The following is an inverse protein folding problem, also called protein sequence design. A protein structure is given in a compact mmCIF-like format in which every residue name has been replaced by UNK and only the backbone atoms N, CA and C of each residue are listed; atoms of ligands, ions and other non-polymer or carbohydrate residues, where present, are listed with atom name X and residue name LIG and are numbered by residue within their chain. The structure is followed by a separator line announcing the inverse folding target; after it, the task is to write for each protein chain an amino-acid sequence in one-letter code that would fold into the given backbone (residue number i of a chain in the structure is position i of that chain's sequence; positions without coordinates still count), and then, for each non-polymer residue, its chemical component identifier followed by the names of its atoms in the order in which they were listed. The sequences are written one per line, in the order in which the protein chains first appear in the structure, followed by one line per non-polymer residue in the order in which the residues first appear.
data_IF_007983845587
#
_entry.id   IF_007983845587
#
_cell.length_a   1.000
_cell.length_b   1.000
_cell.length_c   1.000
_cell.angle_alpha   90.00
_cell.angle_beta   90.00
_cell.angle_gamma   90.00
#
_symmetry.space_group_name_H-M   'P 1'
#
loop_
_entity.id
_entity.type
_entity.pdbx_description
1 polymer ?
#
# COMPACT_ATOMS: atom_id res chain seq x y z
N UNK A 1 26.01 13.36 -39.58
CA UNK A 1 24.63 13.36 -39.79
C UNK A 1 24.28 12.39 -38.36
N UNK A 2 23.10 12.90 -37.53
CA UNK A 2 23.37 12.54 -36.31
C UNK A 2 22.91 11.27 -36.10
N UNK A 3 23.37 9.83 -34.82
CA UNK A 3 23.02 9.20 -34.60
C UNK A 3 21.76 9.05 -34.25
N UNK A 4 20.97 9.77 -34.31
CA UNK A 4 18.76 9.69 -33.92
C UNK A 4 18.03 9.48 -34.96
N UNK A 5 18.58 9.49 -36.35
CA UNK A 5 17.70 9.13 -37.44
C UNK A 5 17.58 8.22 -37.75
N UNK A 6 18.64 6.76 -36.98
CA UNK A 6 18.81 5.49 -38.01
C UNK A 6 17.58 5.06 -37.30
N UNK A 7 17.23 5.16 -36.02
CA UNK A 7 16.52 4.51 -34.91
C UNK A 7 14.86 4.70 -36.04
N UNK A 8 14.58 5.57 -36.58
CA UNK A 8 13.53 6.22 -37.62
C UNK A 8 13.24 4.86 -38.26
N UNK A 9 14.08 4.19 -39.45
CA UNK A 9 13.52 3.34 -40.53
C UNK A 9 13.77 1.91 -40.32
N UNK A 10 14.25 1.01 -39.45
CA UNK A 10 14.04 0.29 -38.64
C UNK A 10 12.69 0.03 -38.01
N UNK A 11 11.43 0.46 -37.74
CA UNK A 11 10.44 0.26 -37.16
C UNK A 11 9.63 0.68 -38.84
N UNK A 12 9.64 0.58 -39.92
CA UNK A 12 9.06 0.71 -40.97
C UNK A 12 8.66 -0.88 -42.08
N UNK A 13 9.97 -1.62 -41.67
CA UNK A 13 10.15 -2.97 -42.20
C UNK A 13 9.19 -4.43 -41.71
N UNK A 14 8.87 -4.35 -40.50
CA UNK A 14 7.93 -5.27 -39.74
C UNK A 14 6.90 -5.14 -40.02
N UNK A 15 6.37 -4.55 -40.76
CA UNK A 15 4.41 -4.18 -40.69
C UNK A 15 3.98 -4.76 -42.06
N UNK A 16 4.65 -6.36 -43.05
CA UNK A 16 3.73 -6.42 -44.15
C UNK A 16 3.90 -8.14 -43.98
N UNK A 17 3.15 -8.18 -43.67
CA UNK A 17 2.85 -10.00 -43.85
C UNK A 17 0.84 -10.28 -44.26
N UNK A 18 0.90 -11.07 -45.22
CA UNK A 18 -0.48 -11.44 -45.56
C UNK A 18 -1.31 -12.25 -44.81
N UNK A 19 -2.75 -12.02 -44.31
CA UNK A 19 -3.13 -12.64 -43.74
C UNK A 19 -4.00 -13.90 -43.97
N UNK A 20 -3.49 -15.44 -44.03
CA UNK A 20 -4.06 -16.68 -44.03
C UNK A 20 -5.43 -17.02 -43.34
N UNK A 21 -6.71 -17.10 -43.43
CA UNK A 21 -7.51 -17.58 -42.88
C UNK A 21 -7.68 -18.74 -42.06
N UNK A 22 -7.00 -18.88 -40.73
CA UNK A 22 -7.11 -20.51 -40.78
C UNK A 22 -8.38 -20.40 -39.34
N UNK A 23 -9.44 -21.19 -40.08
CA UNK A 23 -10.46 -21.43 -39.50
C UNK A 23 -10.65 -22.15 -37.63
N UNK A 24 -10.53 -21.38 -36.83
CA UNK A 24 -9.62 -21.63 -35.93
C UNK A 24 -11.05 -22.16 -34.44
N UNK A 25 -11.25 -23.42 -34.66
CA UNK A 25 -12.60 -23.61 -33.53
C UNK A 25 -12.57 -22.76 -32.16
N UNK A 26 -13.24 -22.45 -31.29
CA UNK A 26 -13.13 -21.56 -30.27
C UNK A 26 -12.65 -22.78 -29.30
N UNK A 27 -11.68 -22.61 -28.47
CA UNK A 27 -11.24 -23.08 -27.56
C UNK A 27 -12.52 -23.17 -26.01
N UNK A 28 -13.16 -24.40 -25.78
CA UNK A 28 -14.35 -23.92 -24.35
C UNK A 28 -13.50 -23.81 -23.35
N UNK A 29 -13.92 -22.32 -22.50
CA UNK A 29 -13.64 -21.64 -21.51
C UNK A 29 -13.79 -22.44 -20.68
N UNK A 30 -12.29 -23.02 -20.10
CA UNK A 30 -12.02 -23.71 -19.07
C UNK A 30 -12.08 -22.69 -17.94
N UNK A 31 -13.40 -22.73 -17.23
CA UNK A 31 -13.60 -22.24 -16.06
C UNK A 31 -12.18 -21.97 -15.16
N UNK A 32 -11.83 -20.91 -15.00
CA UNK A 32 -10.99 -20.78 -13.67
C UNK A 32 -11.09 -21.15 -12.39
N UNK A 33 -10.82 -22.13 -12.17
CA UNK A 33 -11.25 -22.02 -10.87
C UNK A 33 -10.87 -21.18 -9.49
N UNK A 34 -12.04 -20.66 -9.25
CA UNK A 34 -11.95 -19.78 -7.93
C UNK A 34 -11.06 -20.70 -7.13
N UNK A 35 -10.13 -20.06 -6.23
CA UNK A 35 -9.18 -20.73 -5.09
C UNK A 35 -10.13 -20.84 -4.04
N UNK A 36 -10.36 -21.92 -2.91
CA UNK A 36 -10.88 -21.89 -1.42
C UNK A 36 -10.16 -20.67 -1.02
N UNK A 37 -11.05 -20.23 0.05
CA UNK A 37 -10.45 -19.26 1.12
C UNK A 37 -8.92 -19.94 2.07
N UNK A 38 -8.99 -21.68 2.23
CA UNK A 38 -8.63 -21.91 2.71
C UNK A 38 -6.69 -22.01 2.20
N UNK A 39 -7.09 -22.42 0.58
CA UNK A 39 -6.37 -22.56 -0.27
C UNK A 39 -5.11 -20.96 -0.24
N UNK A 40 -6.62 -19.72 -0.49
CA UNK A 40 -5.83 -18.60 -0.49
C UNK A 40 -4.87 -18.72 0.66
N UNK A 41 -5.40 -18.48 2.42
CA UNK A 41 -4.70 -18.39 2.97
C UNK A 41 -3.57 -19.11 2.99
N UNK A 42 -3.54 -20.46 3.39
CA UNK A 42 -2.29 -21.07 2.97
C UNK A 42 -0.65 -20.64 2.33
N UNK A 43 -1.37 -20.38 0.94
CA UNK A 43 -0.63 -19.44 0.11
C UNK A 43 0.26 -17.95 0.59
N UNK A 44 -0.83 -17.58 1.40
CA UNK A 44 -0.66 -16.05 1.78
C UNK A 44 0.74 -16.45 2.93
N UNK A 45 0.18 -17.43 3.72
CA UNK A 45 1.18 -18.02 4.99
C UNK A 45 2.43 -18.25 4.56
N UNK A 46 2.28 -18.76 2.94
CA UNK A 46 3.65 -19.67 2.63
C UNK A 46 4.78 -18.54 1.85
N UNK A 47 3.79 -17.47 1.28
CA UNK A 47 4.96 -16.12 1.07
C UNK A 47 5.36 -15.37 2.42
N UNK A 48 4.77 -15.20 3.74
CA UNK A 48 5.09 -14.35 4.62
C UNK A 48 5.90 -15.13 5.81
N UNK A 49 6.03 -16.54 5.65
CA UNK A 49 6.58 -17.74 6.12
C UNK A 49 8.28 -17.28 6.00
N UNK A 50 8.77 -16.53 4.55
CA UNK A 50 10.27 -16.49 4.23
C UNK A 50 10.54 -15.34 5.06
N UNK A 51 9.76 -14.60 5.86
CA UNK A 51 10.32 -13.30 6.68
C UNK A 51 10.93 -13.73 7.98
N UNK A 52 11.95 -12.84 8.46
CA UNK A 52 12.82 -13.81 9.54
C UNK A 52 11.61 -13.35 11.01
N UNK A 53 11.31 -14.17 11.67
CA UNK A 53 11.18 -13.76 13.34
C UNK A 53 12.35 -13.09 14.25
N UNK A 54 11.64 -11.99 14.89
CA UNK A 54 12.90 -11.39 15.80
C UNK A 54 12.49 -12.28 17.54
N UNK A 55 13.41 -12.41 18.43
CA UNK A 55 13.56 -13.14 19.67
C UNK A 55 11.99 -11.95 20.41
N UNK A 56 12.19 -10.82 20.04
CA UNK A 56 10.94 -9.97 21.11
C UNK A 56 9.62 -10.54 20.19
N UNK A 57 9.68 -10.53 18.78
CA UNK A 57 8.47 -11.73 18.13
C UNK A 57 7.70 -12.81 19.02
N UNK A 58 9.39 -13.78 18.83
CA UNK A 58 8.61 -14.99 19.25
C UNK A 58 8.53 -14.76 21.07
N UNK A 59 9.15 -14.08 21.74
CA UNK A 59 8.58 -13.80 23.03
C UNK A 59 6.77 -13.39 23.45
N UNK A 60 6.80 -12.21 22.11
CA UNK A 60 5.40 -11.73 22.63
C UNK A 60 4.72 -12.50 22.07
N UNK A 61 4.54 -13.72 21.30
CA UNK A 61 3.49 -14.78 20.67
C UNK A 61 3.43 -15.96 21.18
N UNK A 62 4.68 -15.88 22.17
CA UNK A 62 4.55 -17.55 23.25
C UNK A 62 3.48 -17.34 23.46
N UNK A 63 2.49 -18.14 23.16
CA UNK A 63 1.02 -18.16 24.71
C UNK A 63 0.87 -19.03 25.15
N UNK A 64 0.98 -18.72 26.40
CA UNK A 64 0.53 -19.63 27.34
C UNK A 64 0.10 -21.00 27.27
N UNK A 65 1.06 -21.89 26.79
CA UNK A 65 0.27 -23.40 26.74
C UNK A 65 0.55 -23.27 28.38
N UNK A 66 -0.80 -24.65 28.95
CA UNK A 66 -1.19 -24.80 29.80
C UNK A 66 -0.16 -25.82 30.02
N UNK A 67 0.87 -25.58 30.60
CA UNK A 67 1.78 -26.80 30.80
C UNK A 67 1.61 -27.88 32.47
N UNK A 68 0.85 -28.45 32.74
CA UNK A 68 0.49 -29.43 33.97
C UNK A 68 -0.47 -28.36 34.83
N UNK A 69 -1.26 -27.72 34.36
CA UNK A 69 -2.56 -27.13 34.79
C UNK A 69 -1.57 -25.41 35.84
N UNK A 70 -0.98 -25.47 35.54
CA UNK A 70 -0.45 -24.22 36.22
C UNK A 70 -0.26 -22.79 34.66
N UNK A 71 -0.93 -22.05 34.56
CA UNK A 71 -0.99 -20.68 34.01
C UNK A 71 0.77 -20.12 34.17
N UNK A 72 1.48 -20.39 32.90
CA UNK A 72 2.90 -20.22 32.71
C UNK A 72 2.34 -18.47 32.39
N UNK A 73 3.03 -17.51 32.76
CA UNK A 73 3.06 -15.80 32.39
C UNK A 73 2.30 -15.29 31.32
N UNK A 74 1.27 -14.87 31.29
CA UNK A 74 0.56 -14.50 30.51
C UNK A 74 1.10 -12.62 30.32
N UNK A 75 1.79 -12.47 28.99
CA UNK A 75 2.58 -11.37 29.57
C UNK A 75 1.80 -10.22 29.55
N UNK A 76 1.85 -9.10 29.97
CA UNK A 76 0.71 -7.75 29.96
C UNK A 76 0.35 -7.13 28.67
N UNK A 77 -0.62 -6.61 28.27
CA UNK A 77 -0.65 -5.98 26.58
C UNK A 77 0.63 -5.25 26.52
N UNK A 78 0.99 -4.17 27.43
CA UNK A 78 1.91 -3.28 27.48
C UNK A 78 3.28 -4.12 27.62
N UNK A 79 3.79 -4.71 27.65
CA UNK A 79 5.04 -5.62 27.37
C UNK A 79 4.86 -6.64 26.21
N UNK A 80 3.36 -7.29 25.71
CA UNK A 80 3.46 -7.42 24.25
C UNK A 80 3.85 -6.47 23.19
N UNK A 81 2.91 -5.24 23.56
CA UNK A 81 3.18 -4.32 22.60
C UNK A 81 4.63 -3.88 22.55
N UNK A 82 5.41 -3.44 23.82
CA UNK A 82 6.94 -3.25 23.63
C UNK A 82 7.57 -4.20 23.21
N UNK A 83 7.88 -4.91 23.51
CA UNK A 83 8.59 -6.04 22.42
C UNK A 83 8.39 -6.47 20.83
N UNK A 84 7.18 -6.48 20.76
CA UNK A 84 6.31 -6.23 19.34
C UNK A 84 7.11 -4.76 18.43
N UNK A 85 7.21 -3.85 19.40
CA UNK A 85 7.43 -2.44 18.77
C UNK A 85 9.04 -2.30 18.54
N UNK A 86 9.60 -3.67 19.99
CA UNK A 86 11.18 -3.35 19.42
C UNK A 86 11.55 -4.35 18.29
N UNK A 87 11.27 -5.17 18.26
CA UNK A 87 10.90 -5.97 16.94
C UNK A 87 10.64 -5.27 15.75
N UNK A 88 10.05 -4.82 15.92
CA UNK A 88 9.59 -3.94 14.66
C UNK A 88 10.77 -2.76 14.56
N UNK A 89 11.28 -2.08 15.40
CA UNK A 89 12.21 -0.58 15.31
C UNK A 89 13.37 -1.06 14.94
N UNK A 90 14.24 -1.75 16.15
CA UNK A 90 15.09 -2.61 15.45
C UNK A 90 16.00 -3.51 15.06
N UNK A 91 14.83 -4.24 14.81
CA UNK A 91 15.37 -5.79 14.22
C UNK A 91 14.60 -5.57 12.68
N UNK A 92 14.02 -4.50 12.58
CA UNK A 92 12.40 -4.62 10.98
C UNK A 92 11.80 -5.44 11.09
N UNK A 93 11.70 -6.82 11.90
CA UNK A 93 10.69 -7.45 12.17
C UNK A 93 9.49 -7.06 11.41
N UNK A 94 9.10 -8.00 10.03
CA UNK A 94 7.80 -7.62 9.83
C UNK A 94 6.70 -8.17 10.46
N UNK A 95 6.44 -9.54 11.11
CA UNK A 95 5.64 -10.23 11.90
C UNK A 95 5.26 -9.38 12.66
N UNK A 96 5.93 -8.56 13.53
CA UNK A 96 6.33 -7.64 14.54
C UNK A 96 4.96 -6.25 14.33
N UNK A 97 5.41 -6.20 12.76
CA UNK A 97 4.64 -4.79 11.93
C UNK A 97 3.27 -5.01 12.03
N UNK A 98 2.87 -6.39 11.27
CA UNK A 98 1.55 -7.10 11.20
C UNK A 98 0.58 -6.74 11.88
N UNK A 99 1.49 -7.81 13.36
CA UNK A 99 0.73 -7.83 14.60
C UNK A 99 0.71 -6.35 15.10
N UNK A 100 1.54 -5.26 15.21
CA UNK A 100 0.93 -3.64 15.31
C UNK A 100 0.19 -3.17 14.92
N UNK A 101 -0.08 -3.81 13.20
CA UNK A 101 -1.39 -2.79 12.52
C UNK A 101 -2.41 -3.80 12.46
N UNK A 102 -2.56 -5.79 12.94
CA UNK A 102 -3.72 -6.26 13.46
C UNK A 102 -4.08 -5.59 14.58
N UNK A 103 -3.49 -5.31 15.84
CA UNK A 103 -3.96 -4.98 17.00
C UNK A 103 -5.39 -4.30 16.98
N UNK A 104 -5.90 -4.54 18.02
CA UNK A 104 -7.05 -3.36 18.25
C UNK A 104 -7.28 -2.23 18.77
N UNK A 105 -5.91 -1.38 18.66
CA UNK A 105 -5.39 -0.10 18.22
C UNK A 105 -6.05 0.98 17.83
N UNK A 106 -5.91 1.89 18.30
CA UNK A 106 -6.77 3.81 17.33
C UNK A 106 -5.72 3.09 15.88
N UNK A 107 -7.31 2.86 14.49
CA UNK A 107 -6.56 3.52 13.92
C UNK A 107 -5.31 4.10 13.04
N UNK A 108 -5.31 5.01 13.58
CA UNK A 108 -4.08 6.02 13.31
C UNK A 108 -2.75 5.32 13.55
N UNK A 109 -2.57 4.57 14.31
CA UNK A 109 -1.31 3.77 14.67
C UNK A 109 -1.33 2.47 13.50
N UNK A 110 -2.32 1.86 13.20
CA UNK A 110 -1.72 0.45 12.10
C UNK A 110 -1.43 1.10 11.18
N UNK A 111 -1.59 1.96 10.09
CA UNK A 111 -1.55 3.09 8.98
C UNK A 111 0.14 2.62 9.00
N UNK A 112 1.18 3.15 9.72
CA UNK A 112 2.38 3.08 9.87
C UNK A 112 3.33 2.15 9.80
N UNK A 113 2.56 0.99 10.44
CA UNK A 113 3.31 -0.39 10.37
C UNK A 113 2.51 -1.07 9.34
N UNK A 114 1.70 -1.24 8.92
CA UNK A 114 1.17 -1.77 7.76
C UNK A 114 1.54 -1.50 6.29
N UNK A 115 1.93 0.07 6.78
CA UNK A 115 2.99 0.73 5.34
C UNK A 115 4.10 0.09 5.29
N UNK A 116 4.82 0.05 6.88
CA UNK A 116 6.25 -0.14 6.62
C UNK A 116 6.41 -1.90 5.86
N UNK A 117 5.30 -2.90 6.55
CA UNK A 117 5.67 -3.99 5.85
C UNK A 117 5.04 -4.30 4.70
N UNK A 118 4.51 -3.56 4.09
CA UNK A 118 4.12 -3.49 2.92
C UNK A 118 5.46 -2.89 1.72
N UNK A 119 5.82 -1.71 2.48
CA UNK A 119 7.09 -1.72 1.98
C UNK A 119 8.12 -2.88 1.48
N UNK A 120 8.05 -3.39 2.84
CA UNK A 120 9.16 -4.73 3.05
C UNK A 120 8.53 -5.83 2.15
N UNK A 121 7.22 -5.91 1.80
CA UNK A 121 7.08 -6.51 0.54
C UNK A 121 6.23 -8.15 1.13
N UNK A 122 5.82 -7.60 2.71
CA UNK A 122 4.73 -8.61 3.43
C UNK A 122 3.53 -8.45 2.90
N UNK A 123 3.10 -9.70 2.20
CA UNK A 123 1.62 -9.69 1.36
C UNK A 123 0.66 -9.72 2.67
N UNK A 124 0.34 -10.07 3.86
CA UNK A 124 -0.57 -9.60 4.71
C UNK A 124 -0.47 -8.00 4.97
N UNK A 125 0.45 -7.09 5.24
CA UNK A 125 0.91 -6.19 5.39
C UNK A 125 -0.05 -5.36 4.50
N UNK A 126 0.42 -5.62 2.81
CA UNK A 126 -0.59 -4.96 2.24
C UNK A 126 -2.03 -5.39 1.88
N UNK A 127 -2.39 -6.45 2.14
CA UNK A 127 -3.66 -6.80 1.57
C UNK A 127 -4.48 -5.92 3.17
N UNK A 128 -3.68 -5.73 4.57
CA UNK A 128 -4.29 -5.25 5.69
C UNK A 128 -4.33 -3.37 5.20
N UNK A 129 -3.47 -3.37 4.92
CA UNK A 129 -3.26 -1.62 4.50
C UNK A 129 -4.26 -1.19 3.61
N UNK A 130 -4.32 -2.13 2.47
CA UNK A 130 -5.55 -2.04 1.23
C UNK A 130 -6.97 -2.23 1.88
N UNK A 131 -7.16 -2.75 3.21
CA UNK A 131 -8.81 -3.45 3.40
C UNK A 131 -9.12 -2.53 4.46
N UNK A 132 -8.11 -2.02 5.76
CA UNK A 132 -7.88 -1.35 6.76
C UNK A 132 -8.23 0.04 6.56
N UNK A 133 -7.17 0.64 5.83
CA UNK A 133 -6.57 2.13 5.10
C UNK A 133 -7.59 2.51 3.69
N UNK A 134 -7.48 1.97 3.10
CA UNK A 134 -7.87 2.24 1.59
C UNK A 134 -9.30 1.70 0.92
N UNK A 135 -9.32 1.00 1.17
CA UNK A 135 -11.13 0.10 1.21
C UNK A 135 -12.42 -0.04 1.49
N UNK A 136 -11.58 0.33 2.96
CA UNK A 136 -13.03 0.27 4.22
C UNK A 136 -13.79 1.40 3.97
N UNK A 137 -15.03 0.56 3.72
CA UNK A 137 -15.94 1.86 2.91
C UNK A 137 -16.32 3.11 4.21
N UNK A 138 -15.56 4.37 3.66
CA UNK A 138 -15.77 5.35 4.76
C UNK A 138 -17.00 4.92 4.74
N UNK A 139 -18.15 5.49 5.60
CA UNK A 139 -19.81 6.27 5.86
C UNK A 139 -19.86 6.38 3.88
N UNK A 140 -21.05 6.20 3.40
CA UNK A 140 -21.08 6.69 1.93
C UNK A 140 -20.74 8.21 1.71
N UNK A 141 -21.22 9.05 2.75
CA UNK A 141 -20.85 10.36 3.19
C UNK A 141 -19.43 11.08 2.55
N UNK A 142 -18.21 9.98 2.85
CA UNK A 142 -16.80 10.54 3.66
C UNK A 142 -16.30 10.50 2.02
N UNK A 143 -16.17 9.47 0.94
CA UNK A 143 -15.79 9.54 -0.42
C UNK A 143 -14.29 9.64 -0.49
N UNK A 144 -13.65 8.59 0.47
CA UNK A 144 -12.29 9.19 1.18
C UNK A 144 -11.86 8.19 0.70
N UNK A 145 -11.61 7.25 -0.69
CA UNK A 145 -11.31 6.26 -1.29
C UNK A 145 -9.95 6.67 -1.29
N UNK A 146 -8.65 6.28 -1.05
CA UNK A 146 -7.32 6.19 -1.81
C UNK A 146 -6.78 5.00 -2.91
N UNK A 147 -8.32 5.45 -3.78
CA UNK A 147 -8.11 4.36 -4.60
C UNK A 147 -6.91 4.37 -5.80
N UNK A 148 -6.05 5.52 -5.56
CA UNK A 148 -4.60 5.37 -6.23
C UNK A 148 -3.88 4.41 -5.48
N UNK A 149 -3.82 4.65 -4.55
CA UNK A 149 -2.96 4.04 -3.38
C UNK A 149 -3.76 2.31 -3.33
N UNK A 150 -4.73 2.04 -3.32
CA UNK A 150 -5.09 0.65 -3.90
C UNK A 150 -5.26 -0.06 -4.80
N UNK A 151 -4.68 1.06 -6.19
CA UNK A 151 -4.06 0.29 -7.34
C UNK A 151 -2.73 0.00 -7.54
N UNK A 152 -1.78 0.51 -6.65
CA UNK A 152 -0.35 0.67 -6.49
C UNK A 152 -0.26 -1.01 -5.81
N UNK A 153 -0.90 -1.11 -4.70
CA UNK A 153 -0.43 -1.89 -3.85
C UNK A 153 -1.09 -3.20 -3.69
N UNK A 154 -2.12 -3.15 -4.85
CA UNK A 154 -2.66 -4.58 -5.53
C UNK A 154 -1.84 -4.55 -6.76
N UNK A 155 -1.37 -4.01 -7.69
CA UNK A 155 -0.01 -4.27 -8.66
C UNK A 155 1.21 -4.87 -7.55
N UNK A 156 1.33 -4.50 -6.77
CA UNK A 156 2.80 -5.52 -6.06
C UNK A 156 2.55 -6.52 -5.06
N UNK A 157 0.53 -6.62 -4.50
CA UNK A 157 0.67 -7.71 -3.84
C UNK A 157 1.07 -9.09 -5.40
N UNK A 158 0.23 -8.55 -6.50
CA UNK A 158 -0.07 -9.44 -7.73
C UNK A 158 1.55 -9.85 -8.27
N UNK A 159 2.73 -8.43 -7.93
CA UNK A 159 4.09 -9.30 -8.46
C UNK A 159 4.36 -9.79 -7.40
N UNK A 160 4.23 -10.00 -5.97
CA UNK A 160 5.20 -10.80 -5.41
C UNK A 160 4.35 -12.26 -5.38
N UNK A 161 3.13 -12.42 -5.31
CA UNK A 161 2.54 -14.05 -5.92
C UNK A 161 1.41 -13.63 -7.03
N UNK A 162 1.31 -14.60 -8.43
CA UNK A 162 0.27 -14.80 -9.48
C UNK A 162 -0.83 -15.49 -9.05
N UNK A 163 -0.17 -16.52 -7.81
CA UNK A 163 -1.83 -17.42 -7.79
C UNK A 163 -2.70 -16.76 -6.88
N UNK A 164 -2.37 -15.29 -5.96
CA UNK A 164 -3.57 -14.78 -4.91
C UNK A 164 -4.08 -14.29 -5.54
N UNK A 165 -4.07 -13.65 -7.05
CA UNK A 165 -4.50 -12.45 -7.19
C UNK A 165 -5.42 -12.99 -8.60
N UNK A 166 -6.46 -13.38 -8.76
CA UNK A 166 -7.62 -14.20 -10.20
C UNK A 166 -7.60 -12.61 -10.82
N UNK A 167 -7.42 -12.60 -12.09
CA UNK A 167 -7.69 -11.73 -13.02
C UNK A 167 -8.86 -10.50 -12.45
N UNK A 168 -9.51 -11.04 -11.62
CA UNK A 168 -11.01 -10.40 -10.74
C UNK A 168 -10.05 -9.48 -10.18
N UNK A 169 -9.29 -9.14 -9.41
CA UNK A 169 -8.98 -8.35 -8.62
C UNK A 169 -8.77 -6.75 -9.13
N UNK A 170 -8.01 -7.18 -10.42
CA UNK A 170 -7.55 -6.26 -11.75
C UNK A 170 -8.93 -5.65 -12.24
N UNK A 171 -9.76 -6.31 -12.65
CA UNK A 171 -10.89 -5.99 -13.26
C UNK A 171 -11.91 -5.49 -12.37
N UNK A 172 -12.08 -5.63 -11.03
CA UNK A 172 -12.40 -4.79 -10.19
C UNK A 172 -11.97 -3.09 -9.99
N UNK A 173 -10.46 -2.92 -10.41
CA UNK A 173 -9.60 -2.15 -10.32
C UNK A 173 -9.70 -0.94 -11.97
N UNK A 174 -10.15 -2.17 -12.56
CA UNK A 174 -10.25 -1.74 -14.11
C UNK A 174 -11.05 -0.85 -14.15
N UNK A 175 -12.58 -1.53 -13.27
CA UNK A 175 -14.32 -0.62 -13.41
C UNK A 175 -14.37 0.15 -12.51
N UNK A 176 -13.46 -0.05 -11.09
CA UNK A 176 -13.24 1.62 -10.63
C UNK A 176 -12.33 2.62 -11.33
N UNK A 177 -11.99 1.79 -12.06
CA UNK A 177 -10.87 2.91 -13.25
C UNK A 177 -11.74 3.21 -14.52
N UNK A 178 -12.74 2.91 -14.64
CA UNK A 178 -13.47 3.43 -16.11
C UNK A 178 -13.61 4.73 -16.15
N UNK A 179 -13.25 5.20 -17.26
CA UNK A 179 -12.90 6.89 -17.71
C UNK A 179 -14.57 7.05 -17.30
N UNK A 180 -14.33 8.03 -16.17
CA UNK A 180 -15.44 7.89 -15.41
C UNK A 180 -14.80 9.81 -14.66
N UNK A 181 -15.23 10.72 -14.63
CA UNK A 181 -15.02 11.87 -13.87
C UNK A 181 -15.02 11.38 -12.63
N UNK A 182 -13.91 11.90 -11.36
CA UNK A 182 -14.08 11.12 -10.27
C UNK A 182 -15.09 12.24 -9.42
N UNK A 183 -15.63 13.43 -9.88
CA UNK A 183 -16.39 14.34 -8.98
C UNK A 183 -17.97 13.68 -9.51
N UNK A 184 -18.44 14.07 -10.74
CA UNK A 184 -19.34 14.20 -11.09
C UNK A 184 -20.05 12.86 -12.40
N UNK A 185 -19.19 11.40 -12.14
CA UNK A 185 -19.48 10.55 -12.69
C UNK A 185 -19.37 10.69 -14.16
N UNK A 186 -19.58 11.49 -14.63
CA UNK A 186 -19.84 11.46 -16.25
C UNK A 186 -18.33 10.49 -17.26
N UNK A 187 -19.27 10.23 -18.41
CA UNK A 187 -17.70 9.61 -19.06
C UNK A 187 -17.69 10.69 -20.25
N UNK A 188 -16.93 10.16 -21.03
CA UNK A 188 -16.61 10.06 -22.30
C UNK A 188 -17.84 9.75 -23.50
N UNK A 189 -17.64 11.08 -23.79
CA UNK A 189 -18.61 11.08 -25.34
C UNK A 189 -17.99 11.53 -26.42
N UNK A 190 -19.23 11.34 -27.22
CA UNK A 190 -18.57 11.91 -28.36
C UNK A 190 -17.47 13.40 -28.44
N UNK A 191 -18.59 14.18 -27.85
CA UNK A 191 -18.24 16.00 -27.18
C UNK A 191 -17.47 16.13 -26.28
N UNK A 192 -17.51 15.46 -25.20
CA UNK A 192 -16.83 15.32 -23.90
C UNK A 192 -15.75 14.00 -23.82
N UNK A 193 -14.07 14.55 -24.05
CA UNK A 193 -12.90 14.27 -23.69
C UNK A 193 -12.81 14.44 -22.27
N UNK A 194 -12.74 13.41 -21.15
CA UNK A 194 -12.27 13.73 -19.93
C UNK A 194 -10.66 13.26 -20.00
N UNK A 195 -10.06 14.02 -19.18
CA UNK A 195 -8.78 14.57 -18.96
C UNK A 195 -8.32 13.73 -17.84
N UNK A 196 -7.04 12.90 -18.13
CA UNK A 196 -6.37 12.34 -16.67
C UNK A 196 -5.91 13.30 -15.82
N UNK A 197 -5.56 13.00 -14.68
CA UNK A 197 -4.46 13.69 -13.79
C UNK A 197 -3.00 13.54 -14.53
N UNK A 198 -2.50 14.56 -14.44
CA UNK A 198 -1.36 14.78 -15.47
C UNK A 198 -0.16 13.58 -13.80
N UNK A 199 -0.41 14.05 -12.65
CA UNK A 199 1.00 13.69 -12.07
C UNK A 199 0.28 12.34 -11.32
N UNK A 200 -0.07 11.61 -11.43
CA UNK A 200 -0.91 10.40 -11.03
C UNK A 200 -1.25 9.22 -12.44
N UNK A 201 -2.02 9.72 -13.64
CA UNK A 201 -2.50 9.13 -14.55
C UNK A 201 -3.60 8.47 -14.36
N UNK A 202 -4.02 8.16 -12.64
CA UNK A 202 -5.11 7.31 -12.60
C UNK A 202 -6.56 8.15 -12.35
N UNK A 203 -6.88 9.35 -11.96
CA UNK A 203 -8.44 9.85 -11.72
C UNK A 203 -8.59 10.68 -13.16
N UNK A 204 -10.17 10.68 -13.71
CA UNK A 204 -10.24 12.09 -14.85
C UNK A 204 -11.06 12.47 -14.31
N UNK A 205 -11.36 13.45 -15.29
CA UNK A 205 -11.97 14.48 -15.11
C UNK A 205 -12.44 14.93 -16.40
N UNK A 206 -13.88 15.61 -15.96
CA UNK A 206 -14.25 16.69 -17.40
C UNK A 206 -14.26 17.66 -17.61
N UNK A 207 -13.51 18.49 -16.06
CA UNK A 207 -13.25 20.06 -16.08
C UNK A 207 -12.42 20.10 -14.82
N UNK A 208 -11.68 21.36 -14.98
CA UNK A 208 -10.50 21.81 -14.45
C UNK A 208 -11.61 22.09 -12.67
N UNK A 209 -12.61 22.66 -12.70
CA UNK A 209 -13.42 22.73 -11.56
C UNK A 209 -13.31 20.93 -10.90
N UNK A 210 -14.14 20.02 -11.73
CA UNK A 210 -13.69 18.89 -10.94
C UNK A 210 -12.29 18.46 -10.38
N UNK A 211 -11.65 18.37 -11.20
CA UNK A 211 -10.30 18.57 -10.87
C UNK A 211 -9.70 19.23 -9.33
N UNK A 212 -9.79 20.37 -9.38
CA UNK A 212 -9.83 21.03 -8.54
C UNK A 212 -10.29 20.90 -7.04
N UNK A 213 -12.00 20.50 -7.06
CA UNK A 213 -12.76 20.08 -5.98
C UNK A 213 -11.85 18.81 -5.63
N UNK A 214 -11.59 17.74 -6.33
CA UNK A 214 -10.98 16.26 -6.15
C UNK A 214 -9.97 16.67 -5.30
N UNK A 215 -9.04 17.69 -5.92
CA UNK A 215 -7.78 17.75 -5.30
C UNK A 215 -7.84 18.44 -3.77
N UNK A 216 -8.76 19.49 -3.57
CA UNK A 216 -8.58 19.93 -2.18
C UNK A 216 -9.74 19.25 -1.44
N UNK A 217 -10.97 18.89 -1.71
CA UNK A 217 -12.51 18.24 -0.95
C UNK A 217 -12.11 17.25 -0.55
N UNK A 218 -11.40 15.98 -1.02
CA UNK A 218 -11.20 15.18 -1.27
C UNK A 218 -10.21 14.24 -1.11
N UNK A 219 -9.08 15.23 -0.84
CA UNK A 219 -7.51 15.35 -0.68
C UNK A 219 -6.76 14.08 -1.52
N UNK A 220 -6.97 14.53 -2.99
CA UNK A 220 -6.36 13.64 -4.37
C UNK A 220 -5.08 14.26 -4.28
N UNK A 221 -4.75 15.34 -3.75
CA UNK A 221 -3.74 16.01 -3.40
C UNK A 221 -2.66 14.88 -2.70
N UNK A 222 -2.54 14.46 -1.42
CA UNK A 222 -2.09 13.44 -0.97
C UNK A 222 -1.69 12.17 -1.34
N UNK A 223 -2.99 11.51 -1.74
CA UNK A 223 -2.76 10.57 -2.66
C UNK A 223 -1.58 10.37 -3.80
N UNK A 224 -1.71 11.34 -4.68
CA UNK A 224 -1.36 11.28 -5.69
C UNK A 224 0.45 11.68 -5.20
N UNK A 225 0.51 12.34 -4.71
CA UNK A 225 2.24 12.69 -4.30
C UNK A 225 3.14 11.90 -3.40
N UNK A 226 1.73 10.63 -2.64
CA UNK A 226 1.95 9.99 -2.28
C UNK A 226 2.53 8.54 -3.19
N UNK A 227 1.20 8.52 -4.45
CA UNK A 227 1.72 7.57 -5.08
C UNK A 227 3.19 8.26 -5.88
N UNK A 228 3.61 9.29 -6.17
CA UNK A 228 4.97 9.91 -7.01
C UNK A 228 5.97 9.50 -5.91
N UNK A 229 5.83 9.66 -4.86
CA UNK A 229 6.94 8.96 -3.79
C UNK A 229 6.98 7.71 -3.90
N UNK A 230 6.07 6.58 -3.60
CA UNK A 230 6.20 5.44 -3.95
C UNK A 230 6.73 5.27 -5.19
N UNK A 231 6.46 5.52 -6.52
CA UNK A 231 6.69 5.35 -7.93
C UNK A 231 8.50 5.76 -8.18
N UNK A 232 8.96 6.66 -7.09
CA UNK A 232 10.26 7.12 -7.73
C UNK A 232 11.22 6.35 -6.91
N UNK A 233 10.55 5.71 -5.56
CA UNK A 233 11.29 5.44 -4.08
C UNK A 233 11.30 3.84 -3.87
N UNK A 234 10.19 3.76 -4.22
CA UNK A 234 9.52 2.23 -3.54
C UNK A 234 9.62 0.91 -5.04
N UNK A 235 9.05 1.80 -5.79
CA UNK A 235 9.16 0.63 -7.26
C UNK A 235 9.95 -0.13 -7.95
N UNK A 236 11.30 0.87 -8.17
CA UNK A 236 12.33 0.47 -8.72
C UNK A 236 13.29 -0.13 -7.96
N UNK A 237 12.87 -0.43 -6.55
CA UNK A 237 13.39 -0.70 -5.54
C UNK A 237 12.75 -2.40 -5.05
N UNK A 238 11.67 -2.17 -5.18
CA UNK A 238 10.50 -3.10 -3.91
C UNK A 238 11.05 -4.35 -4.22
N UNK A 239 11.67 -5.30 -5.34
CA UNK A 239 12.11 -6.30 -5.26
C UNK A 239 13.68 -6.16 -3.97
N UNK A 240 14.51 -5.26 -4.52
CA UNK A 240 15.45 -5.68 -4.09
C UNK A 240 15.36 -5.35 -1.71
N UNK A 241 14.14 -4.39 -2.19
CA UNK A 241 13.88 -4.23 -0.38
C UNK A 241 13.10 -5.15 0.25
N UNK A 242 12.32 -5.72 -0.72
CA UNK A 242 12.09 -7.51 0.10
C UNK A 242 12.73 -8.50 0.11
N UNK A 243 14.35 -8.51 -0.80
CA UNK A 243 15.11 -9.71 -0.81
C UNK A 243 16.06 -9.60 0.74
N UNK A 244 16.16 -8.04 0.70
CA UNK A 244 17.25 -7.62 1.71
C UNK A 244 16.11 -7.87 3.52
N UNK A 245 15.04 -7.23 3.40
CA UNK A 245 13.86 -8.24 4.58
C UNK A 245 13.90 -9.64 5.02
N UNK A 246 13.77 -10.49 4.09
CA UNK A 246 14.22 -12.08 3.67
C UNK A 246 15.27 -12.35 4.80
N UNK A 247 16.98 -11.80 4.51
CA UNK A 247 17.76 -12.05 4.63
C UNK A 247 17.72 -11.26 5.75
N UNK A 248 17.12 -10.93 6.66
CA UNK A 248 17.35 -9.65 7.58
C UNK A 248 18.03 -8.32 7.59
N UNK A 249 18.15 -8.20 6.34
CA UNK A 249 19.18 -7.26 6.38
C UNK A 249 17.68 -5.87 5.95
N UNK A 250 18.49 -4.46 5.70
CA UNK A 250 18.29 -3.36 5.71
C UNK A 250 18.33 -2.73 4.70
N UNK A 251 17.84 -2.33 3.42
CA UNK A 251 18.16 -1.99 2.09
C UNK A 251 18.19 -0.14 2.42
N UNK A 252 19.80 -0.08 1.54
CA UNK A 252 19.69 1.74 1.63
C UNK A 252 18.28 2.55 1.08
N UNK A 253 17.88 2.41 0.08
CA UNK A 253 16.73 3.00 -0.45
C UNK A 253 15.79 2.60 1.37
N UNK A 254 15.53 1.97 1.58
CA UNK A 254 14.35 2.10 3.09
C UNK A 254 14.33 3.15 3.22
N UNK A 255 16.03 3.48 4.28
CA UNK A 255 16.02 4.66 4.65
C UNK A 255 15.02 6.00 4.14
N UNK A 256 15.97 5.95 3.03
CA UNK A 256 15.03 7.19 1.98
C UNK A 256 13.98 7.40 1.91
N UNK A 257 13.48 6.76 1.25
CA UNK A 257 12.00 5.93 1.07
C UNK A 257 11.05 6.51 2.74
N UNK A 258 11.40 5.67 3.47
CA UNK A 258 10.79 6.22 5.16
C UNK A 258 10.66 7.61 5.60
N UNK A 259 12.14 8.56 5.23
CA UNK A 259 11.84 9.65 5.10
C UNK A 259 10.50 10.54 4.53
N UNK A 260 11.16 10.00 2.57
CA UNK A 260 10.42 10.82 2.07
C UNK A 260 8.90 10.65 2.26
N UNK A 261 8.40 9.33 3.23
CA UNK A 261 7.23 8.99 3.38
C UNK A 261 6.63 9.39 4.88
N UNK A 262 7.90 10.41 5.65
CA UNK A 262 7.34 10.95 6.54
C UNK A 262 7.28 9.73 7.56
N UNK A 263 7.92 8.44 7.34
CA UNK A 263 7.85 7.53 8.39
C UNK A 263 9.05 7.50 9.76
N UNK A 264 9.85 8.59 9.75
CA UNK A 264 10.82 8.96 10.45
C UNK A 264 10.27 10.28 10.87
N UNK A 265 8.91 10.97 11.12
CA UNK A 265 8.96 12.33 11.47
C UNK A 265 8.66 12.06 13.24
N UNK A 266 9.26 13.00 13.69
CA UNK A 266 9.40 13.16 15.38
C UNK A 266 7.94 12.79 16.05
N UNK A 267 7.83 12.30 17.20
CA UNK A 267 6.97 12.23 17.87
C UNK A 267 6.07 13.52 18.56
N UNK A 268 6.64 14.43 18.40
CA UNK A 268 6.21 15.63 18.85
C UNK A 268 5.14 16.29 17.82
N UNK A 269 5.62 16.31 16.48
CA UNK A 269 4.45 16.72 15.52
C UNK A 269 2.82 15.59 15.51
N UNK A 270 2.97 14.56 16.18
CA UNK A 270 1.94 14.07 16.17
C UNK A 270 1.46 13.87 17.42
N UNK A 271 1.84 14.10 18.59
CA UNK A 271 1.35 13.48 19.59
C UNK A 271 0.21 13.97 19.66
N UNK A 272 -0.26 15.08 19.49
CA UNK A 272 -1.20 15.85 20.03
C UNK A 272 -2.95 14.42 19.19
N UNK A 273 -2.56 13.90 18.41
CA UNK A 273 -3.05 13.26 17.74
C UNK A 273 -3.12 11.40 18.26
N UNK A 274 -2.33 11.38 18.92
CA UNK A 274 -1.70 9.80 19.92
C UNK A 274 -3.15 10.32 21.27
N UNK A 275 -2.41 11.27 22.11
CA UNK A 275 -2.97 11.44 23.26
C UNK A 275 -4.04 12.02 23.39
N UNK A 276 -4.87 12.57 22.50
CA UNK A 276 -6.02 13.61 22.58
C UNK A 276 -6.67 13.26 21.51
N UNK A 277 -6.83 12.13 20.51
CA UNK A 277 -7.53 12.16 19.35
C UNK A 277 -7.71 13.52 19.16
N UNK A 278 -6.90 14.64 18.84
CA UNK A 278 -7.46 16.03 18.51
C UNK A 278 -5.98 16.56 17.62
N UNK A 279 -5.93 17.40 16.89
CA UNK A 279 -5.71 18.29 15.97
C UNK A 279 -5.75 19.80 15.59
N UNK A 280 -5.23 20.06 15.99
CA UNK A 280 -5.09 21.97 15.95
C UNK A 280 -6.22 21.86 17.53
N UNK A 281 -6.15 21.39 18.43
CA UNK A 281 -7.17 21.39 19.43
C UNK A 281 -8.58 20.97 18.87
N UNK A 282 -9.33 20.42 18.12
CA UNK A 282 -10.26 19.99 17.45
C UNK A 282 -10.58 18.26 17.45
N UNK A 283 -11.15 17.56 18.28
CA UNK A 283 -11.75 16.44 18.29
C UNK A 283 -11.50 16.00 16.56
N UNK A 284 -10.86 15.01 16.50
CA UNK A 284 -10.51 13.90 15.28
C UNK A 284 -11.26 12.59 14.91
N UNK A 285 -11.86 12.36 14.04
CA UNK A 285 -12.13 10.90 13.25
C UNK A 285 -10.80 10.48 13.19
N UNK A 286 -10.34 9.51 13.63
CA UNK A 286 -9.07 8.64 13.18
C UNK A 286 -9.11 8.18 12.09
N UNK A 287 -9.87 8.12 11.34
CA UNK A 287 -10.09 7.05 10.00
C UNK A 287 -9.76 8.26 9.21
N UNK A 288 -9.83 9.80 9.66
CA UNK A 288 -9.30 10.71 8.54
C UNK A 288 -7.77 11.00 7.99
N UNK A 289 -6.69 10.23 8.90
CA UNK A 289 -5.92 10.52 9.55
C UNK A 289 -5.02 8.99 9.06
N UNK A 290 -5.25 7.62 8.24
CA UNK A 290 -5.28 6.84 7.60
C UNK A 290 -4.94 6.71 6.09
N UNK A 291 -5.61 8.30 5.71
CA UNK A 291 -4.72 8.61 4.12
C UNK A 291 -3.76 9.47 4.39
N UNK A 292 -2.92 9.73 3.14
CA UNK A 292 -1.72 10.74 3.04
C UNK A 292 -1.79 12.14 3.20
N UNK A 293 -1.32 12.96 3.57
CA UNK A 293 -0.88 14.48 4.10
C UNK A 293 -1.31 15.26 2.95
N UNK A 294 -1.54 16.27 2.84
CA UNK A 294 -1.21 17.12 1.76
C UNK A 294 0.29 16.92 1.08
N UNK A 295 1.11 16.43 1.73
CA UNK A 295 2.67 16.34 1.31
C UNK A 295 3.08 15.27 0.66
N UNK A 296 2.03 14.28 1.08
CA UNK A 296 1.98 12.69 0.41
C UNK A 296 3.12 12.35 1.63
N UNK A 297 3.15 12.50 2.95
CA UNK A 297 3.57 12.05 3.91
C UNK A 297 2.56 10.98 4.67
N UNK A 298 2.76 10.31 5.88
CA UNK A 298 1.88 9.95 6.29
C UNK A 298 1.44 10.83 8.10
N UNK A 299 0.50 10.43 8.36
CA UNK A 299 0.30 11.40 9.76
C UNK A 299 0.97 11.28 11.29
N UNK A 300 1.20 10.13 10.77
CA UNK A 300 1.94 9.70 12.09
C UNK A 300 3.63 8.28 11.76
N UNK A 301 4.37 8.54 12.34
CA UNK A 301 5.73 7.90 12.40
C UNK A 301 5.47 6.63 12.74
N UNK A 302 6.27 5.57 11.93
CA UNK A 302 6.38 4.37 12.57
C UNK A 302 7.91 4.14 13.74
N UNK A 303 9.01 4.38 12.87
CA UNK A 303 10.33 5.45 13.99
C UNK A 303 10.32 6.69 14.06
N UNK A 304 9.81 7.12 14.68
CA UNK A 304 9.88 8.39 15.46
C UNK A 304 11.61 8.84 15.88
N UNK A 305 12.07 9.91 15.16
CA UNK A 305 13.28 10.23 15.03
C UNK A 305 13.20 10.69 16.41
N UNK A 306 14.28 11.21 17.35
CA UNK A 306 14.55 11.19 18.72
C UNK A 306 15.22 12.69 18.31
N UNK A 307 15.61 13.15 17.34
CA UNK A 307 16.28 14.67 16.72
C UNK A 307 16.06 14.78 14.93
N UNK A 308 15.21 16.01 14.95
CA UNK A 308 15.13 16.55 13.32
C UNK A 308 16.04 16.40 12.87
N UNK A 309 16.78 15.15 12.09
CA UNK A 309 17.77 15.07 11.01
C UNK A 309 17.90 16.70 9.70
N UNK A 310 18.95 17.08 10.39
CA UNK A 310 19.26 18.49 10.08
C UNK A 310 18.55 18.62 8.52
N UNK A 311 18.02 19.63 8.68
CA UNK A 311 17.80 20.65 7.09
C UNK A 311 19.45 21.40 6.53
N UNK A 312 19.90 19.58 5.81
CA UNK A 312 21.07 19.63 5.03
C UNK A 312 20.61 20.23 3.23
#
# INVERSE_FOLDING_TARGET
MGRRQKLRQERKIKNNNPTSAVVTTAPEATSEGILSAAAIQAIVKEIDSVFPKSDEFVQATMDTEIINGKEHHKLHTNEQYALLKQGATEHGCIQSMLFLGEGHCNPMYLHPWLLEGAIRGSYRCIMHLIGKCYMHQAEPKMNRNADVLYGYWGKIATNIDTRLCPPIALNVLKDRLGRKCAICSKTDTKTLTLKQCIGCSFHCYCSETCQTTHWKEHNHRGECKQLRILNKYHKPYAKAIRDAAIRGDIHPALEKLRYKLGLTRPSEDYQELLDFNTHNGKSINPKDYVVPREDGTVWVGSFPSSSPIGSS
#
